data_IF_536039353217
#
_entry.id   IF_536039353217
#
_cell.length_a   1.000
_cell.length_b   1.000
_cell.length_c   1.000
_cell.angle_alpha   90.00
_cell.angle_beta   90.00
_cell.angle_gamma   90.00
#
_symmetry.space_group_name_H-M   'P 1'
#
loop_
_entity.id
_entity.type
_entity.pdbx_description
1 polymer ?
#
# COMPACT_ATOMS: atom_id res chain seq x y z
N UNK A 1 -4.18 32.57 -39.64
CA UNK A 1 -3.22 32.48 -38.94
C UNK A 1 -3.79 31.69 -37.60
N UNK A 2 -3.15 30.73 -37.16
CA UNK A 2 -1.98 30.60 -36.18
C UNK A 2 -1.48 30.78 -35.32
N UNK A 3 -1.79 30.04 -34.44
CA UNK A 3 -0.92 30.24 -32.88
C UNK A 3 -1.33 31.31 -32.02
N UNK A 4 -1.54 31.05 -30.55
CA UNK A 4 -1.19 29.98 -29.75
C UNK A 4 -1.53 29.53 -28.90
N UNK A 5 -1.94 28.01 -28.65
CA UNK A 5 -2.01 27.29 -27.26
C UNK A 5 -0.35 27.33 -26.43
N UNK A 6 -1.07 27.83 -25.82
CA UNK A 6 0.05 28.34 -24.42
C UNK A 6 0.17 26.71 -24.08
N UNK A 7 1.04 26.14 -24.46
CA UNK A 7 1.53 25.12 -23.43
C UNK A 7 1.93 25.19 -22.43
N UNK A 8 1.06 25.09 -21.14
CA UNK A 8 1.31 25.55 -20.02
C UNK A 8 2.75 24.30 -19.44
N UNK A 9 4.65 24.78 -19.97
CA UNK A 9 5.01 23.31 -19.36
C UNK A 9 5.05 23.53 -18.26
N UNK A 10 5.28 22.75 -17.39
CA UNK A 10 5.42 22.71 -15.71
C UNK A 10 7.00 23.23 -15.55
N UNK A 11 7.01 24.14 -14.78
CA UNK A 11 8.80 24.68 -14.33
C UNK A 11 9.58 23.42 -14.24
N UNK A 12 10.76 22.70 -14.77
CA UNK A 12 11.35 21.83 -14.18
C UNK A 12 11.94 21.38 -13.07
N UNK A 13 12.06 22.54 -11.93
CA UNK A 13 12.28 22.02 -10.42
C UNK A 13 11.03 21.22 -9.94
N UNK A 14 9.73 21.24 -10.13
CA UNK A 14 8.49 20.72 -9.95
C UNK A 14 8.04 19.80 -10.78
N UNK A 15 9.04 19.14 -11.54
CA UNK A 15 8.83 18.46 -12.17
C UNK A 15 9.79 17.06 -11.77
N UNK A 16 10.68 17.66 -10.95
CA UNK A 16 12.04 17.03 -10.50
C UNK A 16 10.95 16.47 -9.05
N UNK A 17 10.73 17.13 -8.53
CA UNK A 17 9.90 16.81 -7.04
C UNK A 17 8.75 16.03 -6.72
N UNK A 18 8.23 15.87 -8.22
CA UNK A 18 7.34 15.19 -8.13
C UNK A 18 7.50 13.53 -8.69
N UNK A 19 8.78 13.59 -9.29
CA UNK A 19 9.21 12.30 -9.58
C UNK A 19 10.10 11.57 -8.77
N UNK A 20 10.66 12.31 -7.84
CA UNK A 20 10.88 12.40 -6.54
C UNK A 20 9.78 11.12 -5.60
N UNK A 21 8.60 12.17 -5.22
CA UNK A 21 8.03 12.14 -4.67
C UNK A 21 6.96 10.79 -5.13
N UNK A 22 6.59 10.37 -6.51
CA UNK A 22 6.45 9.04 -7.00
C UNK A 22 7.28 7.95 -6.69
N UNK A 23 8.57 8.21 -7.10
CA UNK A 23 9.64 7.18 -6.29
C UNK A 23 9.48 6.77 -4.98
N UNK A 24 9.70 8.25 -4.31
CA UNK A 24 9.38 7.21 -2.70
C UNK A 24 8.09 6.73 -2.35
N UNK A 25 7.09 7.40 -2.56
CA UNK A 25 5.79 6.68 -3.03
C UNK A 25 5.81 5.07 -3.09
N UNK A 26 6.45 4.91 -4.53
CA UNK A 26 6.65 3.69 -4.93
C UNK A 26 7.22 2.73 -3.75
N UNK A 27 8.59 3.23 -3.15
CA UNK A 27 9.28 2.66 -2.36
C UNK A 27 8.55 1.93 -1.00
N UNK A 28 7.62 2.65 -0.38
CA UNK A 28 7.02 2.69 0.43
C UNK A 28 5.57 1.45 0.24
N UNK A 29 5.45 1.49 -1.16
CA UNK A 29 4.29 0.61 -1.33
C UNK A 29 5.49 -0.86 -1.24
N UNK A 30 6.11 -0.65 -1.95
CA UNK A 30 7.12 -2.32 -2.00
C UNK A 30 7.26 -2.35 -0.50
N UNK A 31 7.24 -1.97 0.24
CA UNK A 31 7.88 -1.91 1.54
C UNK A 31 6.90 -2.81 1.88
N UNK A 32 5.94 -1.91 1.68
CA UNK A 32 4.53 -2.75 2.68
C UNK A 32 4.23 -4.36 2.22
N UNK A 33 4.21 -4.18 0.60
CA UNK A 33 4.16 -5.44 0.13
C UNK A 33 5.46 -6.70 0.63
N UNK A 34 6.48 -6.17 0.80
CA UNK A 34 7.41 -7.23 0.84
C UNK A 34 7.27 -7.65 2.51
N UNK A 35 6.85 -6.68 3.63
CA UNK A 35 6.77 -7.05 4.97
C UNK A 35 5.25 -8.00 4.94
N UNK A 36 4.10 -7.39 4.43
CA UNK A 36 2.99 -8.22 4.62
C UNK A 36 2.81 -9.47 3.59
N UNK A 37 4.20 -9.75 2.64
CA UNK A 37 4.10 -11.02 2.19
C UNK A 37 5.52 -12.16 2.52
N UNK A 38 5.89 -11.55 3.89
CA UNK A 38 6.70 -12.34 4.41
C UNK A 38 6.05 -12.63 5.67
N UNK A 39 4.77 -12.64 5.83
CA UNK A 39 3.77 -13.03 7.02
C UNK A 39 3.56 -14.60 6.29
N UNK A 40 3.52 -15.45 7.15
CA UNK A 40 3.61 -16.86 7.64
C UNK A 40 2.18 -17.25 6.37
N UNK A 41 2.40 -18.04 5.81
CA UNK A 41 1.11 -18.25 4.65
C UNK A 41 0.64 -17.08 3.76
N UNK A 42 1.56 -16.52 3.15
CA UNK A 42 1.51 -15.45 2.43
C UNK A 42 2.42 -15.25 1.27
N UNK A 43 2.38 -14.81 0.49
CA UNK A 43 3.46 -14.16 -0.49
C UNK A 43 3.11 -13.18 -1.48
N UNK A 44 4.01 -12.63 -1.69
CA UNK A 44 4.32 -11.37 -2.17
C UNK A 44 4.20 -11.35 -3.87
N UNK A 45 3.75 -10.96 -5.13
CA UNK A 45 3.72 -10.97 -6.24
C UNK A 45 4.87 -9.97 -6.65
N UNK A 46 5.90 -9.92 -7.93
CA UNK A 46 6.30 -9.08 -8.46
C UNK A 46 5.39 -8.53 -9.74
N UNK A 47 5.66 -7.61 -9.95
CA UNK A 47 5.03 -6.92 -11.45
C UNK A 47 5.16 -8.38 -12.72
N UNK A 48 3.71 -8.04 -13.37
CA UNK A 48 4.02 -9.30 -14.64
C UNK A 48 3.75 -10.84 -14.30
N UNK A 49 3.30 -11.18 -12.42
CA UNK A 49 2.75 -12.05 -12.17
C UNK A 49 1.44 -12.24 -12.94
N UNK A 50 1.23 -13.80 -12.98
CA UNK A 50 0.12 -14.42 -14.04
C UNK A 50 -1.72 -13.37 -13.36
N UNK A 51 -1.16 -13.52 -11.93
CA UNK A 51 -2.71 -12.79 -11.36
C UNK A 51 -2.61 -11.27 -11.19
N UNK A 52 -1.17 -10.99 -11.90
CA UNK A 52 -1.39 -9.04 -11.42
C UNK A 52 -1.73 -8.53 -10.47
N UNK A 53 -1.68 -9.59 -9.52
CA UNK A 53 -1.80 -8.32 -8.06
C UNK A 53 -0.52 -8.71 -7.35
N UNK A 54 -0.55 -7.83 -6.07
CA UNK A 54 0.55 -7.65 -5.01
C UNK A 54 0.31 -9.05 -4.39
N UNK A 55 -0.27 -8.75 -3.46
CA UNK A 55 -0.49 -10.34 -2.49
C UNK A 55 -1.37 -11.47 -2.68
N UNK A 56 -1.24 -12.29 -1.86
CA UNK A 56 -2.06 -13.43 -2.14
C UNK A 56 -1.78 -14.66 -0.78
N UNK A 57 -2.55 -14.90 -0.47
CA UNK A 57 -2.62 -16.38 1.12
C UNK A 57 -2.23 -17.66 -0.08
N UNK A 58 -1.54 -18.10 0.49
CA UNK A 58 -0.52 -19.51 -0.42
C UNK A 58 -1.99 -20.43 -0.94
N UNK A 59 -2.40 -20.44 0.28
CA UNK A 59 -3.70 -21.61 0.29
C UNK A 59 -4.98 -21.07 -1.30
N UNK A 60 -4.70 -19.80 -1.84
CA UNK A 60 -5.42 -18.75 -2.50
C UNK A 60 -6.86 -18.58 -2.23
N UNK A 61 -6.61 -18.53 -1.10
CA UNK A 61 -8.46 -17.89 -0.69
C UNK A 61 -8.45 -16.95 -0.59
N UNK A 62 -7.35 -16.00 -0.57
CA UNK A 62 -7.42 -14.62 -0.69
C UNK A 62 -6.61 -13.70 -1.53
N UNK A 63 -6.73 -12.71 -1.87
CA UNK A 63 -5.88 -12.55 -3.07
C UNK A 63 -6.06 -10.32 -3.01
N UNK A 64 -5.13 -9.28 -2.80
CA UNK A 64 -4.74 -8.15 -2.17
C UNK A 64 -4.37 -6.96 -3.40
N UNK A 65 -4.79 -6.41 -4.27
CA UNK A 65 -4.21 -5.28 -4.49
C UNK A 65 -3.84 -3.96 -3.57
N UNK A 66 -2.49 -3.91 -3.19
CA UNK A 66 -2.58 -3.15 -2.28
C UNK A 66 -2.01 -1.91 -2.57
N UNK A 67 -2.44 -0.42 -2.03
CA UNK A 67 -1.56 0.56 -2.17
C UNK A 67 -1.32 1.24 -1.18
N UNK A 68 -0.12 2.25 -1.34
CA UNK A 68 0.30 3.11 -0.01
C UNK A 68 -0.68 4.05 0.21
N UNK A 69 -1.60 4.69 -0.05
CA UNK A 69 -2.39 6.24 0.03
C UNK A 69 -3.82 5.44 -0.60
N UNK A 70 -5.03 6.06 -0.29
CA UNK A 70 -6.08 5.88 -1.13
C UNK A 70 -5.72 6.78 -2.22
N UNK A 71 -5.86 6.31 -3.52
CA UNK A 71 -5.90 6.75 -4.71
C UNK A 71 -7.50 7.11 -5.54
N UNK A 72 -8.00 8.07 -5.55
CA UNK A 72 -8.39 8.63 -6.71
C UNK A 72 -8.40 8.01 -7.94
N UNK A 73 -8.85 6.17 -7.65
CA UNK A 73 -8.42 5.63 -9.19
C UNK A 73 -9.68 6.81 -10.36
N UNK A 74 -9.28 7.10 -11.02
CA UNK A 74 -9.96 7.94 -12.25
C UNK A 74 -11.10 6.29 -12.78
N UNK A 75 -11.89 6.58 -13.41
CA UNK A 75 -13.06 5.47 -13.88
C UNK A 75 -12.58 4.19 -14.58
N UNK A 76 -11.60 4.53 -14.96
CA UNK A 76 -10.67 3.66 -16.00
C UNK A 76 -10.04 2.84 -15.40
N UNK A 77 -8.98 3.28 -14.05
CA UNK A 77 -8.43 2.33 -13.51
C UNK A 77 -9.53 1.74 -12.48
N UNK A 78 -10.35 2.07 -11.87
CA UNK A 78 -11.47 1.06 -11.07
C UNK A 78 -12.09 0.19 -12.20
N UNK A 79 -12.07 0.28 -13.16
CA UNK A 79 -13.06 -0.79 -14.50
C UNK A 79 -11.95 -2.10 -14.29
N UNK A 80 -10.23 -1.55 -14.73
CA UNK A 80 -9.67 -2.80 -14.89
C UNK A 80 -9.54 -3.18 -13.68
N UNK A 81 -9.20 -2.27 -12.54
CA UNK A 81 -8.43 -3.06 -10.69
C UNK A 81 -10.16 -3.95 -10.68
N UNK A 82 -10.89 -3.35 -11.24
CA UNK A 82 -12.87 -4.59 -11.01
C UNK A 82 -12.43 -6.03 -11.57
N UNK A 83 -12.28 -5.12 -12.94
CA UNK A 83 -12.02 -6.54 -14.22
C UNK A 83 -11.25 -7.61 -13.71
N UNK A 84 -10.01 -7.66 -13.29
CA UNK A 84 -8.64 -8.01 -12.64
C UNK A 84 -9.35 -9.25 -11.19
N UNK A 85 -9.75 -8.67 -10.84
CA UNK A 85 -10.62 -8.96 -9.00
C UNK A 85 -11.45 -10.29 -9.47
N UNK A 86 -12.70 -9.84 -10.49
CA UNK A 86 -13.24 -10.50 -11.23
C UNK A 86 -13.32 -12.02 -11.45
N UNK A 87 -11.97 -11.77 -12.44
CA UNK A 87 -11.30 -12.79 -13.21
C UNK A 87 -10.37 -13.35 -12.27
N UNK A 88 -9.83 -13.37 -10.89
CA UNK A 88 -9.50 -14.45 -10.03
C UNK A 88 -10.40 -15.09 -9.52
N UNK A 89 -11.88 -14.00 -9.07
CA UNK A 89 -13.09 -14.95 -8.90
C UNK A 89 -13.41 -16.00 -9.65
N UNK A 90 -13.48 -15.62 -10.83
CA UNK A 90 -13.92 -16.72 -11.62
C UNK A 90 -12.94 -18.38 -11.42
N UNK A 91 -11.72 -18.12 -11.25
CA UNK A 91 -10.65 -18.97 -11.10
C UNK A 91 -10.78 -19.54 -9.73
N UNK A 92 -11.10 -18.55 -8.91
CA UNK A 92 -11.12 -18.95 -7.27
C UNK A 92 -12.58 -18.55 -6.71
N UNK A 93 -13.23 -19.11 -6.77
CA UNK A 93 -14.87 -18.85 -6.76
C UNK A 93 -14.95 -18.92 -5.21
N UNK A 94 -14.37 -19.29 -4.19
CA UNK A 94 -14.23 -19.42 -3.15
C UNK A 94 -13.78 -18.11 -2.51
N UNK A 95 -12.84 -17.41 -3.09
CA UNK A 95 -11.78 -16.40 -2.23
C UNK A 95 -12.12 -15.21 -2.13
N UNK A 96 -11.11 -14.41 -1.34
CA UNK A 96 -11.76 -12.96 -1.44
C UNK A 96 -10.90 -11.87 -1.59
N UNK A 97 -11.30 -11.07 -2.66
CA UNK A 97 -10.66 -10.37 -3.10
C UNK A 97 -10.62 -8.95 -2.80
N UNK A 98 -9.18 -8.59 -2.35
CA UNK A 98 -9.40 -6.86 -1.61
C UNK A 98 -8.54 -5.78 -2.76
N UNK A 99 -9.59 -4.62 -2.89
CA UNK A 99 -8.55 -3.49 -2.72
C UNK A 99 -8.35 -2.33 -1.46
N UNK A 100 -7.02 -3.10 -1.07
CA UNK A 100 -6.60 -2.41 0.27
C UNK A 100 -5.85 -0.89 0.23
N UNK A 101 -5.71 -0.14 1.05
CA UNK A 101 -4.95 0.81 1.11
C UNK A 101 -4.48 1.55 2.30
N UNK A 102 -3.21 1.73 2.37
CA UNK A 102 -2.52 1.71 4.27
C UNK A 102 -3.20 3.15 4.86
N UNK A 103 -2.47 4.27 3.99
CA UNK A 103 -3.46 5.74 4.00
C UNK A 103 -4.87 5.67 3.96
N UNK A 104 -5.94 5.79 4.50
CA UNK A 104 -7.27 6.33 4.80
C UNK A 104 -7.17 7.71 4.68
N UNK A 105 -8.35 8.81 3.83
CA UNK A 105 -8.77 9.74 3.41
C UNK A 105 -8.86 10.26 4.72
N UNK A 106 -9.65 9.84 5.44
CA UNK A 106 -10.49 10.61 6.90
C UNK A 106 -9.55 9.50 8.54
N UNK A 107 -8.19 9.43 8.24
CA UNK A 107 -7.82 8.23 9.19
C UNK A 107 -8.27 7.33 9.69
N UNK A 108 -9.51 6.75 8.89
CA UNK A 108 -9.78 5.75 9.84
C UNK A 108 -9.43 4.35 9.52
N UNK A 109 -10.03 3.35 9.91
CA UNK A 109 -9.84 1.91 9.62
C UNK A 109 -11.11 1.15 9.36
N UNK A 110 -10.81 0.26 8.15
CA UNK A 110 -12.17 -0.78 8.23
C UNK A 110 -12.00 -1.70 7.10
N UNK A 111 -13.25 -2.53 6.81
CA UNK A 111 -13.58 -3.32 5.77
C UNK A 111 -14.66 -3.18 5.45
N UNK A 112 -14.87 -2.77 4.22
CA UNK A 112 -16.60 -3.16 3.62
C UNK A 112 -16.51 -3.89 2.26
N UNK A 113 -17.92 -4.22 1.27
CA UNK A 113 -17.94 -4.53 0.28
C UNK A 113 -17.63 -3.65 -0.92
N UNK A 114 -16.71 -3.90 -1.99
CA UNK A 114 -16.48 -2.58 -2.83
C UNK A 114 -17.69 -2.89 -3.92
N UNK A 115 -18.78 -1.82 -4.06
CA UNK A 115 -19.59 -1.90 -4.58
C UNK A 115 -19.95 -0.66 -5.51
N UNK A 116 -19.18 -1.17 -7.03
CA UNK A 116 -18.98 -0.37 -8.13
C UNK A 116 -20.08 -0.05 -8.95
N UNK A 117 -20.50 0.81 -10.05
CA UNK A 117 -21.20 0.53 -10.98
C UNK A 117 -22.56 -0.13 -10.51
N UNK A 118 -23.27 -0.14 -8.97
CA UNK A 118 -23.90 -1.09 -9.15
C UNK A 118 -23.52 -2.37 -9.01
N UNK A 119 -22.52 -3.15 -9.30
CA UNK A 119 -22.24 -4.25 -9.35
C UNK A 119 -21.91 -4.65 -8.13
N UNK A 120 -22.44 -5.74 -7.16
CA UNK A 120 -22.32 -6.28 -6.03
C UNK A 120 -21.80 -7.47 -6.00
N UNK A 121 -20.58 -7.73 -5.22
CA UNK A 121 -20.07 -9.12 -4.92
C UNK A 121 -19.40 -8.96 -3.61
N UNK A 122 -19.88 -9.87 -3.00
CA UNK A 122 -19.54 -9.86 -1.61
C UNK A 122 -18.29 -10.43 -1.24
N UNK A 123 -17.35 -10.90 -2.29
CA UNK A 123 -15.83 -11.48 -2.36
C UNK A 123 -15.19 -10.32 -2.73
N UNK A 124 -15.72 -9.27 -3.43
CA UNK A 124 -15.07 -8.01 -4.19
C UNK A 124 -15.09 -7.04 -2.81
N UNK A 125 -13.85 -6.62 -2.26
CA UNK A 125 -13.85 -5.74 -0.81
C UNK A 125 -13.02 -4.82 -0.98
N UNK A 126 -13.16 -3.05 0.13
CA UNK A 126 -11.96 -2.56 0.06
C UNK A 126 -11.75 -2.82 1.76
N UNK A 127 -10.27 -2.73 1.48
CA UNK A 127 -10.20 -2.73 3.34
C UNK A 127 -9.06 -1.57 3.92
N UNK A 128 -8.81 -0.89 4.62
CA UNK A 128 -7.82 0.13 4.67
C UNK A 128 -7.76 0.40 5.85
N UNK A 129 -6.78 1.60 6.36
CA UNK A 129 -6.15 1.68 7.56
C UNK A 129 -5.34 0.73 8.25
N UNK A 130 -4.87 0.48 9.44
CA UNK A 130 -4.81 -1.02 10.02
C UNK A 130 -5.28 -2.00 9.75
N UNK A 131 -6.50 -2.16 9.39
CA UNK A 131 -7.28 -3.42 8.78
C UNK A 131 -6.62 -3.81 7.70
N UNK A 132 -6.06 -2.93 6.68
CA UNK A 132 -5.58 -3.59 5.77
C UNK A 132 -4.33 -4.36 6.24
N UNK A 133 -3.70 -4.25 7.22
CA UNK A 133 -2.57 -5.16 7.77
C UNK A 133 -3.38 -6.14 8.45
N UNK A 134 -4.34 -6.41 9.34
CA UNK A 134 -4.82 -7.11 9.94
C UNK A 134 -5.77 -8.44 9.55
N UNK A 135 -5.65 -7.69 8.19
CA UNK A 135 -6.64 -8.88 7.10
C UNK A 135 -5.28 -9.87 6.69
N UNK A 136 -4.13 -9.62 6.72
CA UNK A 136 -3.09 -10.55 6.77
C UNK A 136 -2.28 -11.07 8.10
N UNK A 137 -2.19 -10.34 8.90
CA UNK A 137 -1.63 -10.89 10.28
C UNK A 137 -2.66 -11.49 11.07
N UNK A 138 -3.67 -11.22 10.68
CA UNK A 138 -4.69 -11.74 11.86
C UNK A 138 -4.76 -10.63 13.10
N UNK A 139 -4.02 -9.27 13.20
CA UNK A 139 -3.81 -8.15 14.64
C UNK A 139 -4.56 -7.26 13.54
N UNK A 140 -5.21 -6.74 14.53
CA UNK A 140 -5.38 -5.15 14.38
C UNK A 140 -4.80 -3.89 14.94
N UNK A 141 -3.46 -4.55 15.41
CA UNK A 141 -2.56 -3.69 15.72
C UNK A 141 -1.16 -3.66 15.04
N UNK A 142 -1.24 -4.67 13.93
CA UNK A 142 -0.05 -4.88 13.33
C UNK A 142 0.57 -3.63 12.68
N UNK A 143 -0.38 -3.10 12.37
CA UNK A 143 0.19 -1.76 11.65
C UNK A 143 1.21 -1.00 12.30
N UNK A 144 0.86 -1.00 14.28
CA UNK A 144 1.37 0.22 14.61
C UNK A 144 2.29 -0.75 15.48
N UNK A 145 2.63 -1.87 15.63
CA UNK A 145 3.58 -2.96 15.68
C UNK A 145 4.86 -2.38 14.85
N UNK A 146 4.40 -2.75 13.56
CA UNK A 146 5.40 -2.71 12.56
C UNK A 146 6.36 -1.56 12.06
N UNK A 147 5.23 -0.36 12.67
CA UNK A 147 5.85 1.17 12.94
C UNK A 147 6.97 1.14 14.46
N UNK A 148 6.45 0.66 15.11
CA UNK A 148 7.57 0.19 16.83
C UNK A 148 8.77 -0.44 15.71
N UNK A 149 8.48 -1.47 15.74
CA UNK A 149 9.69 -2.29 14.87
C UNK A 149 10.58 -1.83 14.04
N UNK A 150 9.88 -1.19 13.07
CA UNK A 150 10.81 -0.05 11.72
C UNK A 150 11.97 0.63 12.74
N UNK A 151 12.44 1.12 13.70
CA UNK A 151 13.31 1.73 14.20
C UNK A 151 14.16 0.59 14.34
N UNK A 152 13.52 0.02 15.17
CA UNK A 152 14.82 -1.16 15.48
C UNK A 152 15.05 -1.79 14.78
N UNK A 153 14.66 -2.06 13.44
CA UNK A 153 15.18 -3.26 12.76
C UNK A 153 16.45 -2.02 11.71
N UNK A 154 16.16 -0.43 11.56
CA UNK A 154 16.89 -0.12 10.77
C UNK A 154 18.04 -0.02 11.40
N UNK A 155 18.23 0.22 12.94
CA UNK A 155 19.38 -0.05 14.05
C UNK A 155 20.13 -0.99 13.84
N UNK A 156 19.41 -2.26 14.07
CA UNK A 156 20.32 -3.49 13.26
C UNK A 156 20.75 -3.31 12.23
N UNK A 157 19.96 -3.24 10.96
CA UNK A 157 21.11 -3.11 9.98
C UNK A 157 22.24 -2.06 10.06
N UNK A 158 21.80 -1.15 10.39
CA UNK A 158 23.15 -0.17 10.54
C UNK A 158 24.22 -0.37 11.36
N UNK A 159 24.35 -1.59 12.41
CA UNK A 159 24.77 -1.90 13.68
C UNK A 159 25.06 -0.50 14.33
N UNK A 160 24.30 0.14 14.52
CA UNK A 160 23.52 1.22 15.62
C UNK A 160 22.82 0.62 16.55
N UNK A 161 23.50 1.24 17.73
CA UNK A 161 22.84 1.12 18.86
C UNK A 161 21.31 1.49 19.00
N UNK A 162 19.80 1.14 19.33
CA UNK A 162 19.46 2.56 19.87
C UNK A 162 19.57 3.44 20.73
N UNK A 163 19.69 4.95 20.73
CA UNK A 163 18.85 5.16 22.08
C UNK A 163 18.06 4.90 23.07
N UNK A 164 18.34 5.27 24.41
CA UNK A 164 17.54 4.79 25.06
C UNK A 164 16.38 5.19 25.57
N UNK A 165 15.14 4.19 25.43
CA UNK A 165 13.54 4.56 25.19
C UNK A 165 13.27 5.81 25.58
N UNK A 166 14.03 6.28 26.67
CA UNK A 166 13.93 7.40 27.54
C UNK A 166 13.57 8.83 26.46
N UNK A 167 14.21 8.90 25.42
CA UNK A 167 14.11 9.57 24.94
C UNK A 167 13.04 9.62 23.23
N UNK A 168 11.76 9.91 23.69
CA UNK A 168 10.85 9.43 22.95
C UNK A 168 10.51 11.30 22.69
N UNK A 169 10.29 11.21 21.14
CA UNK A 169 9.95 12.12 20.43
C UNK A 169 10.46 11.98 19.15
N UNK A 170 10.05 11.78 18.17
CA UNK A 170 10.04 11.27 16.25
C UNK A 170 11.36 12.66 15.81
N UNK A 171 10.92 13.61 16.49
CA UNK A 171 12.02 14.70 16.07
C UNK A 171 13.46 14.51 16.65
N UNK A 172 13.54 14.02 17.55
CA UNK A 172 15.06 13.92 18.02
C UNK A 172 15.81 12.70 17.43
N UNK A 173 14.92 11.80 16.93
CA UNK A 173 15.60 10.36 16.13
C UNK A 173 15.94 11.22 14.86
N UNK A 174 15.06 12.35 14.19
CA UNK A 174 15.07 12.75 13.00
C UNK A 174 16.67 13.81 12.98
N UNK A 175 17.00 14.20 13.95
CA UNK A 175 18.34 14.55 14.54
C UNK A 175 19.19 13.69 14.08
N UNK A 176 19.33 12.67 15.02
CA UNK A 176 19.95 11.84 15.43
C UNK A 176 20.49 11.03 14.13
N UNK A 177 19.49 10.66 13.51
CA UNK A 177 19.48 9.92 12.29
C UNK A 177 20.23 11.02 10.88
N UNK A 178 19.94 12.34 10.67
CA UNK A 178 20.01 12.92 9.74
C UNK A 178 21.51 14.10 10.11
N UNK A 179 22.27 13.60 11.59
CA UNK A 179 23.49 14.60 12.23
C UNK A 179 23.08 16.21 11.96
N UNK A 180 21.94 16.02 12.29
CA UNK A 180 21.54 17.80 12.38
C UNK A 180 21.46 17.88 13.89
#
# INVERSE_FOLDING_TARGET
MHLLMACRREPPLLRLDRIRDKSLNNSIGEFHQAVLGGVEGWESFSKGHPFGIDLAREDNTMFIELKNKYNTLNGSKKDALRDKLASILRQHPKAKCYWAYILSRDSTSGECEWVYRKSRNPNIRKAWGSMAYGIVTGSPFSLSEMWEALPRAMFDITNKKMPDASISWASEWLKYATGI
#
